data_IF_999769182005
#
_entry.id   IF_999769182005
#
_cell.length_a   1.000
_cell.length_b   1.000
_cell.length_c   1.000
_cell.angle_alpha   90.00
_cell.angle_beta   90.00
_cell.angle_gamma   90.00
#
_symmetry.space_group_name_H-M   'P 1'
#
loop_
_entity.id
_entity.type
_entity.pdbx_description
1 polymer ?
#
# COMPACT_ATOMS: atom_id res chain seq x y z
N UNK A 1 19.76 -20.37 -25.98
CA UNK A 1 20.00 -20.01 -24.73
C UNK A 1 18.96 -18.84 -24.59
N UNK A 2 18.47 -19.70 -23.28
CA UNK A 2 17.17 -18.47 -23.02
C UNK A 2 18.09 -17.56 -22.49
N UNK A 3 16.65 -15.76 -22.92
CA UNK A 3 17.31 -14.97 -22.12
C UNK A 3 16.86 -14.52 -20.35
N UNK A 4 17.20 -14.07 -19.50
CA UNK A 4 17.48 -14.15 -18.26
C UNK A 4 15.94 -13.31 -18.29
N UNK A 5 15.05 -13.59 -16.99
CA UNK A 5 13.79 -13.31 -16.88
C UNK A 5 13.69 -12.02 -16.20
N UNK A 6 13.01 -10.61 -16.85
CA UNK A 6 13.56 -9.67 -15.93
C UNK A 6 12.51 -9.32 -14.98
N UNK A 7 13.92 -9.12 -13.38
CA UNK A 7 13.63 -8.57 -12.61
C UNK A 7 13.39 -7.98 -11.42
N UNK A 8 12.23 -7.00 -12.39
CA UNK A 8 11.88 -5.92 -12.17
C UNK A 8 11.25 -5.52 -10.87
N UNK A 9 10.81 -6.52 -9.86
CA UNK A 9 10.07 -7.01 -8.63
C UNK A 9 11.00 -7.26 -7.78
N UNK A 10 12.55 -7.41 -8.06
CA UNK A 10 13.74 -7.85 -6.78
C UNK A 10 14.15 -6.70 -6.17
N UNK A 11 13.70 -6.74 -4.95
CA UNK A 11 13.40 -5.58 -4.24
C UNK A 11 15.31 -5.61 -4.02
N UNK A 12 16.03 -4.52 -3.35
CA UNK A 12 17.22 -4.12 -2.80
C UNK A 12 17.03 -4.04 -1.83
N UNK A 13 18.43 -4.25 -0.66
CA UNK A 13 18.74 -3.95 0.46
C UNK A 13 18.49 -2.11 0.11
N UNK A 14 17.93 -1.47 1.29
CA UNK A 14 17.83 -0.24 1.05
C UNK A 14 19.01 0.63 1.42
N UNK A 15 19.26 1.88 0.63
CA UNK A 15 20.70 2.53 0.95
C UNK A 15 19.95 3.86 1.68
N UNK A 16 18.92 4.19 2.05
CA UNK A 16 18.59 5.06 2.73
C UNK A 16 17.70 4.80 3.70
N UNK A 17 17.67 5.73 4.96
CA UNK A 17 16.58 5.30 5.70
C UNK A 17 14.95 5.37 5.29
N UNK A 18 14.53 4.33 5.73
CA UNK A 18 13.15 3.97 5.42
C UNK A 18 11.95 4.14 6.22
N UNK A 19 10.39 4.22 5.88
CA UNK A 19 9.44 4.77 6.71
C UNK A 19 9.20 3.39 7.63
N UNK A 20 8.51 3.19 8.61
CA UNK A 20 8.42 2.04 9.25
C UNK A 20 6.73 1.94 9.59
N UNK A 21 6.34 0.81 9.14
CA UNK A 21 4.72 0.47 9.51
C UNK A 21 4.71 -0.28 9.92
N UNK A 22 3.71 -0.43 11.03
CA UNK A 22 3.02 -1.42 11.78
C UNK A 22 1.80 -1.90 11.25
N UNK A 23 1.22 -1.26 10.45
CA UNK A 23 -0.28 -1.32 9.98
C UNK A 23 -0.19 -1.24 8.43
N UNK A 24 -0.32 -2.86 7.76
CA UNK A 24 -0.21 -3.12 6.78
C UNK A 24 -1.35 -2.40 5.74
N UNK A 25 -2.45 -1.92 5.95
CA UNK A 25 -3.38 -1.24 5.45
C UNK A 25 -3.05 0.70 5.45
N UNK A 26 -2.84 1.21 5.83
CA UNK A 26 -1.94 2.28 6.40
C UNK A 26 -0.73 2.26 5.22
N UNK A 27 -0.14 1.50 5.18
CA UNK A 27 1.07 1.32 4.25
C UNK A 27 0.78 1.09 2.75
N UNK A 28 -0.61 0.16 2.39
CA UNK A 28 -0.90 0.44 1.25
C UNK A 28 -1.73 1.88 0.86
N UNK A 29 -2.32 2.65 2.08
CA UNK A 29 -3.14 4.07 1.55
C UNK A 29 -1.59 5.21 0.92
N UNK A 30 -0.44 4.73 2.10
CA UNK A 30 0.95 5.77 1.75
C UNK A 30 1.50 5.04 0.23
N UNK A 31 1.28 4.03 -0.29
CA UNK A 31 1.48 3.66 -1.59
C UNK A 31 1.02 3.81 -2.36
N UNK A 32 -0.27 3.98 -1.77
CA UNK A 32 -1.13 4.36 -3.36
C UNK A 32 -0.69 5.57 -3.48
N UNK A 33 -0.54 6.96 -2.56
CA UNK A 33 -0.30 8.22 -3.06
C UNK A 33 0.99 8.09 -3.53
N UNK A 34 1.99 7.90 -3.00
CA UNK A 34 3.32 7.34 -3.90
C UNK A 34 3.66 6.94 -4.77
N UNK A 35 2.90 5.71 -5.36
CA UNK A 35 2.83 5.08 -6.22
C UNK A 35 2.30 5.31 -7.32
N UNK A 36 1.08 5.47 -7.13
CA UNK A 36 -0.07 5.69 -8.44
C UNK A 36 -0.82 7.03 -8.62
N UNK A 37 -0.75 8.01 -7.41
CA UNK A 37 -0.85 9.41 -7.62
C UNK A 37 0.33 9.89 -8.16
N UNK A 38 1.20 10.10 -7.15
CA UNK A 38 2.22 10.80 -7.32
C UNK A 38 3.47 10.23 -8.36
N UNK A 39 3.41 9.30 -8.98
CA UNK A 39 4.86 7.99 -9.34
C UNK A 39 5.93 8.25 -8.78
N UNK A 40 5.77 8.25 -7.43
CA UNK A 40 7.55 8.41 -7.03
C UNK A 40 8.26 7.48 -6.31
N UNK A 41 7.12 5.93 -6.18
CA UNK A 41 8.10 4.96 -6.03
C UNK A 41 8.12 4.44 -7.55
N UNK A 42 9.16 3.20 -7.46
CA UNK A 42 9.58 2.36 -8.84
C UNK A 42 9.75 1.46 -7.94
N UNK A 43 9.89 0.03 -8.78
CA UNK A 43 8.68 -0.19 -9.83
C UNK A 43 7.48 -0.39 -9.41
N UNK A 44 6.54 0.64 -10.62
CA UNK A 44 5.26 0.36 -10.40
C UNK A 44 4.53 -0.90 -10.33
N UNK A 45 4.09 -1.54 -9.45
CA UNK A 45 3.84 -2.66 -9.02
C UNK A 45 2.40 -2.96 -10.19
N UNK A 46 2.50 -3.89 -11.08
CA UNK A 46 1.23 -4.56 -12.22
C UNK A 46 0.98 -5.76 -11.65
N UNK A 47 -0.09 -6.41 -11.36
CA UNK A 47 -0.09 -8.04 -10.77
C UNK A 47 -0.06 -8.61 -11.90
N UNK A 48 -0.27 -8.76 -13.42
CA UNK A 48 0.26 -9.55 -14.37
C UNK A 48 1.80 -9.66 -14.88
N UNK A 49 1.87 -8.23 -14.72
CA UNK A 49 3.37 -8.38 -14.75
C UNK A 49 4.19 -8.84 -13.85
N UNK A 50 3.52 -8.61 -12.65
CA UNK A 50 4.53 -9.81 -11.21
C UNK A 50 4.30 -10.79 -11.73
N UNK A 51 2.93 -11.24 -11.80
CA UNK A 51 2.92 -12.84 -12.27
C UNK A 51 3.63 -13.15 -13.28
N UNK A 52 3.88 -12.66 -14.61
CA UNK A 52 4.60 -13.21 -15.17
C UNK A 52 6.26 -13.84 -15.11
N UNK A 53 6.46 -12.56 -14.16
CA UNK A 53 7.86 -12.61 -13.79
C UNK A 53 8.30 -13.20 -12.72
N UNK A 54 7.23 -13.80 -11.87
CA UNK A 54 7.69 -14.82 -10.73
C UNK A 54 7.92 -15.65 -11.57
N UNK A 55 8.93 -16.56 -10.42
CA UNK A 55 9.41 -17.84 -11.04
C UNK A 55 9.53 -18.89 -10.24
N UNK A 56 8.75 -18.73 -9.04
CA UNK A 56 8.97 -20.33 -8.00
C UNK A 56 7.61 -20.82 -8.35
N UNK A 57 6.48 -20.11 -8.96
CA UNK A 57 5.67 -21.25 -8.74
C UNK A 57 4.37 -19.99 -10.27
N UNK A 58 3.79 -20.99 -10.38
CA UNK A 58 2.36 -20.55 -11.87
C UNK A 58 1.67 -19.34 -10.98
N UNK A 59 1.87 -18.30 -11.03
CA UNK A 59 0.71 -17.59 -10.43
C UNK A 59 -0.59 -17.23 -11.47
N UNK A 60 -1.86 -17.33 -11.22
CA UNK A 60 -2.76 -17.63 -11.81
C UNK A 60 -3.49 -16.74 -11.36
N UNK A 61 -3.97 -15.32 -11.75
CA UNK A 61 -4.55 -14.03 -11.45
C UNK A 61 -6.02 -14.28 -11.52
N UNK A 62 -6.50 -15.08 -13.03
CA UNK A 62 -7.65 -15.75 -12.80
C UNK A 62 -8.30 -16.08 -12.06
N UNK A 63 -7.97 -17.36 -11.47
CA UNK A 63 -8.10 -18.31 -10.37
C UNK A 63 -7.93 -17.74 -8.47
N UNK A 64 -6.76 -16.92 -8.61
CA UNK A 64 -6.27 -16.57 -7.13
C UNK A 64 -6.34 -15.03 -7.12
N UNK A 65 -7.24 -14.03 -8.09
CA UNK A 65 -7.34 -12.95 -7.87
C UNK A 65 -7.98 -12.36 -7.10
N UNK A 66 -9.45 -13.57 -6.48
CA UNK A 66 -10.30 -12.85 -5.69
C UNK A 66 -10.21 -12.59 -4.19
N UNK A 67 -8.94 -12.97 -3.81
CA UNK A 67 -8.49 -12.79 -2.60
C UNK A 67 -6.86 -12.21 -2.57
N UNK A 68 -5.90 -11.37 -1.93
CA UNK A 68 -5.01 -10.81 -1.77
C UNK A 68 -4.18 -12.22 -2.00
N UNK A 69 -3.42 -12.07 -3.70
CA UNK A 69 -1.93 -12.82 -4.21
C UNK A 69 -1.18 -12.65 -2.85
N UNK A 70 -0.62 -13.36 -2.50
CA UNK A 70 0.18 -14.36 -0.83
C UNK A 70 1.82 -13.42 -1.76
N UNK A 71 2.20 -13.41 -2.75
CA UNK A 71 3.83 -13.40 -2.92
C UNK A 71 3.68 -11.34 -3.78
N UNK A 72 2.06 -10.65 -4.08
CA UNK A 72 2.37 -9.91 -3.90
C UNK A 72 2.07 -8.71 -2.17
N UNK A 73 1.51 -9.69 -1.57
CA UNK A 73 1.44 -9.00 -0.67
C UNK A 73 2.33 -8.88 -0.12
N UNK A 74 3.58 -10.27 0.44
CA UNK A 74 4.37 -9.91 0.70
C UNK A 74 5.77 -9.23 -0.10
N UNK A 75 5.96 -9.40 -1.28
CA UNK A 75 6.17 -8.12 -1.77
C UNK A 75 5.72 -6.61 -1.55
N UNK A 76 4.49 -5.81 -0.97
CA UNK A 76 4.18 -4.45 -0.46
C UNK A 76 4.78 -4.76 0.64
N UNK A 77 4.42 -5.51 2.18
CA UNK A 77 5.13 -5.73 2.85
C UNK A 77 6.62 -5.73 2.90
N UNK A 78 7.01 -5.89 2.11
CA UNK A 78 8.92 -5.70 2.40
C UNK A 78 8.96 -4.50 1.58
N UNK A 79 8.65 -3.97 0.54
CA UNK A 79 9.11 -2.64 -0.23
C UNK A 79 9.53 -1.35 0.84
N UNK A 80 10.62 -1.17 0.71
CA UNK A 80 11.40 -0.18 1.38
C UNK A 80 10.73 1.30 0.65
N UNK A 81 9.94 2.06 2.13
CA UNK A 81 9.00 3.06 0.91
C UNK A 81 10.31 4.33 1.91
N UNK A 82 11.18 5.10 0.39
CA UNK A 82 12.03 6.38 1.39
C UNK A 82 11.29 7.04 2.28
N UNK A 83 11.93 7.33 3.60
CA UNK A 83 11.65 8.25 4.52
C UNK A 83 11.46 9.77 3.73
N UNK A 84 12.54 10.67 3.03
CA UNK A 84 12.42 11.16 2.08
C UNK A 84 11.37 11.46 1.63
N UNK A 85 10.30 10.99 0.75
CA UNK A 85 9.05 10.88 0.44
C UNK A 85 8.04 11.26 1.50
N UNK A 86 8.04 10.86 2.62
CA UNK A 86 6.92 10.89 3.56
C UNK A 86 6.59 12.51 3.81
N UNK A 87 7.59 13.83 3.24
CA UNK A 87 6.88 15.30 3.21
C UNK A 87 5.83 15.15 1.83
N UNK A 88 5.79 14.32 1.25
CA UNK A 88 5.02 14.28 -0.01
C UNK A 88 3.59 13.80 -0.12
N UNK A 89 3.28 13.36 0.90
CA UNK A 89 1.69 12.87 1.92
C UNK A 89 1.71 13.50 2.36
N UNK A 90 0.49 14.57 1.88
CA UNK A 90 -0.27 15.73 2.36
C UNK A 90 -1.81 15.36 2.20
N UNK A 91 -2.47 14.56 1.46
CA UNK A 91 -3.66 13.70 1.63
C UNK A 91 -3.80 12.28 1.61
N UNK A 92 -4.41 11.77 2.06
CA UNK A 92 -4.73 10.16 1.75
C UNK A 92 -6.23 10.27 1.48
N UNK A 93 -7.15 9.77 0.35
CA UNK A 93 -7.94 8.95 0.16
C UNK A 93 -8.33 7.77 -0.02
N UNK A 94 -8.89 7.12 0.88
CA UNK A 94 -9.06 5.61 1.21
C UNK A 94 -10.09 5.65 -0.09
N UNK A 95 -10.02 4.99 -0.63
CA UNK A 95 -11.18 4.52 -1.91
C UNK A 95 -11.08 3.08 -2.35
N UNK A 96 -12.46 2.08 -2.50
CA UNK A 96 -12.58 0.89 -2.79
C UNK A 96 -12.59 0.61 -3.98
N UNK A 97 -11.94 1.88 -4.67
CA UNK A 97 -11.62 1.72 -6.68
C UNK A 97 -9.81 2.35 -6.29
N UNK A 98 -9.02 2.76 -5.43
CA UNK A 98 -7.35 2.50 -5.40
C UNK A 98 -7.04 1.53 -6.16
N UNK A 99 -6.09 2.11 -6.82
CA UNK A 99 -5.55 0.95 -7.89
C UNK A 99 -4.80 -0.06 -7.22
N UNK A 100 -4.05 -0.04 -6.41
CA UNK A 100 -2.95 -0.78 -5.06
C UNK A 100 -4.08 -2.19 -4.85
N UNK A 101 -5.69 -1.73 -4.20
CA UNK A 101 -6.39 -3.14 -4.32
C UNK A 101 -6.54 -3.86 -5.36
N UNK A 102 -6.23 -2.95 -6.63
CA UNK A 102 -7.18 -3.91 -7.77
C UNK A 102 -5.47 -4.78 -8.18
N UNK A 103 -3.81 -4.06 -7.75
CA UNK A 103 -3.35 -5.12 -8.12
C UNK A 103 -2.94 -6.40 -6.93
N UNK A 104 -3.36 -6.16 -5.61
CA UNK A 104 -3.34 -6.86 -4.75
C UNK A 104 -3.95 -8.22 -4.88
N UNK A 105 -5.35 -7.61 -5.11
CA UNK A 105 -6.52 -8.34 -5.05
C UNK A 105 -7.62 -8.22 -6.43
N UNK A 106 -6.88 -8.71 -7.71
CA UNK A 106 -7.46 -8.20 -8.79
C UNK A 106 -8.55 -8.17 -9.04
N UNK A 107 -9.59 -8.84 -8.29
CA UNK A 107 -11.08 -9.57 -8.50
C UNK A 107 -11.58 -8.53 -7.23
N UNK A 108 -11.21 -8.06 -6.42
CA UNK A 108 -12.14 -7.07 -5.17
C UNK A 108 -13.20 -6.92 -5.57
N UNK A 109 -14.44 -7.25 -4.52
CA UNK A 109 -15.67 -6.45 -5.27
C UNK A 109 -15.93 -5.28 -4.49
N UNK A 110 -14.81 -4.56 -3.32
CA UNK A 110 -14.66 -3.59 -2.34
C UNK A 110 -15.97 -4.21 -1.83
N UNK A 111 -16.74 -4.81 -1.19
CA UNK A 111 -17.53 -4.82 -0.15
C UNK A 111 -17.36 -5.55 1.47
N UNK A 112 -16.21 -6.21 1.31
CA UNK A 112 -16.21 -6.84 2.64
C UNK A 112 -14.43 -5.63 3.04
N UNK A 113 -14.15 -5.79 4.34
CA UNK A 113 -13.33 -5.00 5.28
C UNK A 113 -11.94 -5.31 5.07
N UNK A 114 -11.62 -5.76 3.87
CA UNK A 114 -10.06 -6.28 3.76
C UNK A 114 -8.50 -5.20 3.78
N UNK A 115 -9.22 -4.18 3.28
CA UNK A 115 -8.50 -2.92 3.10
C UNK A 115 -8.88 -1.83 4.47
N UNK A 116 -9.69 -2.31 4.82
CA UNK A 116 -10.05 -0.93 6.02
C UNK A 116 -9.09 -1.06 7.38
N UNK A 117 -8.57 0.36 7.74
CA UNK A 117 -7.89 1.25 8.32
C UNK A 117 -8.74 1.23 9.47
N UNK A 118 -8.68 0.19 10.42
CA UNK A 118 -9.08 -0.47 11.95
C UNK A 118 -8.23 -0.21 13.18
N UNK A 119 -7.20 0.07 12.91
CA UNK A 119 -5.76 0.27 13.47
C UNK A 119 -4.93 1.31 13.25
N UNK A 120 -4.07 2.43 13.77
CA UNK A 120 -3.31 3.12 13.66
C UNK A 120 -2.08 3.44 14.64
N UNK A 121 -0.73 3.34 14.76
CA UNK A 121 -0.04 4.18 15.43
C UNK A 121 0.22 5.40 15.18
N UNK A 122 0.51 6.04 16.63
CA UNK A 122 0.60 7.80 16.24
C UNK A 122 2.33 7.50 15.85
N UNK A 123 2.76 6.96 16.26
CA UNK A 123 4.55 6.66 15.36
C UNK A 123 4.63 6.40 14.50
N UNK A 124 3.88 5.61 13.61
CA UNK A 124 3.76 5.52 12.04
C UNK A 124 3.03 7.58 11.95
N UNK A 125 1.82 8.09 11.85
CA UNK A 125 1.55 8.80 11.40
C UNK A 125 2.84 10.39 11.54
N UNK A 126 3.19 10.11 12.86
CA UNK A 126 4.31 11.35 12.86
C UNK A 126 5.59 11.39 12.32
N UNK A 127 5.74 10.04 11.03
CA UNK A 127 6.69 10.44 10.42
C UNK A 127 6.38 11.64 8.78
N UNK A 128 5.37 11.86 8.94
CA UNK A 128 4.52 12.43 7.80
C UNK A 128 4.45 13.86 8.43
N UNK A 129 5.14 14.40 8.27
CA UNK A 129 5.02 16.15 8.52
C UNK A 129 3.75 17.30 8.10
N UNK A 130 3.67 16.66 6.79
CA UNK A 130 2.41 17.05 6.06
C UNK A 130 1.21 16.64 5.66
N UNK A 131 1.00 15.59 6.27
CA UNK A 131 -0.18 14.82 6.22
C UNK A 131 -1.14 15.49 7.14
N UNK A 132 -2.15 16.25 6.43
CA UNK A 132 -3.02 16.87 7.16
C UNK A 132 -5.08 16.15 7.17
N UNK A 133 -4.86 15.20 6.26
CA UNK A 133 -6.72 15.13 5.81
C UNK A 133 -6.28 13.80 5.21
N UNK A 134 -7.43 12.84 5.70
CA UNK A 134 -7.44 11.17 5.30
C UNK A 134 -8.93 11.32 5.22
N UNK A 135 -9.59 10.79 4.06
CA UNK A 135 -10.47 10.20 3.64
C UNK A 135 -10.15 8.81 4.08
N UNK A 136 -11.46 8.30 5.54
CA UNK A 136 -10.92 6.82 5.97
C UNK A 136 -12.22 5.94 5.96
N UNK A 137 -11.58 5.06 5.21
CA UNK A 137 -12.05 4.01 5.01
C UNK A 137 -11.75 2.63 6.54
N UNK A 138 -12.72 2.48 6.69
CA UNK A 138 -13.05 2.11 8.38
C UNK A 138 -14.36 1.32 8.86
N UNK A 139 -14.02 0.24 9.22
CA UNK A 139 -15.40 -0.92 9.90
C UNK A 139 -15.59 -0.34 11.26
N UNK A 140 -14.10 0.57 12.06
CA UNK A 140 -13.72 0.65 13.01
C UNK A 140 -13.21 1.54 13.81
N UNK A 141 -14.38 2.98 13.09
CA UNK A 141 -13.84 4.40 12.60
C UNK A 141 -13.24 5.14 14.82
N UNK A 142 -14.50 4.05 15.72
CA UNK A 142 -14.13 4.85 16.82
C UNK A 142 -12.32 4.16 17.15
N UNK A 143 -11.61 3.54 16.80
CA UNK A 143 -10.37 3.03 17.20
C UNK A 143 -9.24 3.64 16.20
N UNK A 144 -9.57 4.30 15.58
CA UNK A 144 -8.86 5.02 14.68
C UNK A 144 -9.10 6.79 15.18
N UNK A 145 -9.95 7.14 14.78
CA UNK A 145 -9.99 8.48 15.21
C UNK A 145 -9.68 9.29 16.17
N UNK A 146 -9.08 8.98 17.36
CA UNK A 146 -8.44 9.47 18.26
C UNK A 146 -6.71 9.99 18.00
N UNK A 147 -6.33 8.92 17.50
CA UNK A 147 -5.32 8.47 16.68
C UNK A 147 -4.91 9.73 16.09
N UNK A 148 -5.75 9.86 15.17
CA UNK A 148 -5.61 10.58 13.94
C UNK A 148 -5.54 12.13 14.16
N UNK A 149 -6.48 12.24 15.08
CA UNK A 149 -7.47 13.89 15.50
C UNK A 149 -5.88 14.43 16.71
N UNK A 150 -5.16 13.29 17.29
CA UNK A 150 -4.09 14.01 18.40
C UNK A 150 -2.79 13.95 17.40
N UNK A 151 -2.73 13.76 16.30
CA UNK A 151 -1.41 13.95 15.02
C UNK A 151 -2.06 15.00 14.40
N UNK A 152 -3.00 16.35 14.36
CA UNK A 152 -3.85 16.85 13.70
C UNK A 152 -3.96 16.49 12.43
N UNK A 153 -4.40 15.57 12.19
CA UNK A 153 -5.00 15.18 10.89
C UNK A 153 -6.72 15.19 10.53
N UNK A 154 -7.50 16.27 10.37
CA UNK A 154 -8.49 16.06 9.72
C UNK A 154 -9.19 14.91 8.39
N UNK A 155 -10.74 14.44 9.33
CA UNK A 155 -10.72 13.10 8.56
C UNK A 155 -11.95 13.23 8.22
N UNK A 156 -12.56 13.08 7.43
CA UNK A 156 -13.63 12.53 6.58
C UNK A 156 -14.44 11.24 6.39
N UNK A 157 -15.34 10.54 6.97
CA UNK A 157 -15.68 8.84 6.73
C UNK A 157 -16.07 8.69 5.21
N UNK A 158 -15.45 7.81 4.52
CA UNK A 158 -16.27 7.12 3.22
C UNK A 158 -17.31 6.90 3.68
#
# INVERSE_FOLDING_TARGET
KQAAKAQKYKLSKPTEPVLHFDTFNFKLAVMEVLMYEKGLLAPKLDAHEFAREYSRRKIDIDAEGYEPIPEIRKWLEKYPVPERLAPEVTEIEMDGGSEIYTQLCPFWDGEDGAFDLNTITEAELRQFPNLKHITLMSSKPEQVLPVLERCGIKVDLL
#
